data_IF_775918122827
#
_entry.id   IF_775918122827
#
_cell.length_a   1.000
_cell.length_b   1.000
_cell.length_c   1.000
_cell.angle_alpha   90.00
_cell.angle_beta   90.00
_cell.angle_gamma   90.00
#
_symmetry.space_group_name_H-M   'P 1'
#
loop_
_entity.id
_entity.type
_entity.pdbx_description
1 polymer ?
#
# COMPACT_ATOMS: atom_id res chain seq x y z
N UNK A 1 -64.00 -62.78 -10.91
CA UNK A 1 -63.72 -61.92 -9.15
C UNK A 1 -62.25 -62.13 -9.35
N UNK A 2 -61.77 -61.77 -8.30
CA UNK A 2 -60.45 -61.23 -8.26
C UNK A 2 -59.06 -61.81 -9.29
N UNK A 3 -58.36 -60.64 -9.11
CA UNK A 3 -57.14 -60.77 -8.54
C UNK A 3 -55.73 -61.33 -9.57
N UNK A 4 -54.96 -61.03 -9.26
CA UNK A 4 -53.85 -59.85 -9.04
C UNK A 4 -52.42 -59.27 -9.88
N UNK A 5 -51.80 -58.36 -10.06
CA UNK A 5 -50.81 -57.92 -10.78
C UNK A 5 -49.46 -58.83 -10.41
N UNK A 6 -48.97 -58.70 -10.84
CA UNK A 6 -47.54 -58.78 -10.61
C UNK A 6 -46.23 -57.98 -12.05
N UNK A 7 -45.48 -57.25 -11.87
CA UNK A 7 -44.93 -56.68 -12.49
C UNK A 7 -43.36 -56.59 -11.25
N UNK A 8 -42.35 -57.60 -12.40
CA UNK A 8 -40.52 -57.02 -11.94
C UNK A 8 -40.14 -55.82 -12.70
N UNK A 9 -40.30 -54.49 -12.54
CA UNK A 9 -39.62 -53.64 -13.23
C UNK A 9 -38.16 -53.61 -12.54
N UNK A 10 -36.75 -54.19 -12.05
CA UNK A 10 -35.71 -53.88 -11.77
C UNK A 10 -35.72 -51.72 -12.28
N UNK A 11 -35.81 -51.20 -11.05
CA UNK A 11 -35.59 -49.68 -10.82
C UNK A 11 -34.11 -49.48 -10.60
N UNK A 12 -33.01 -49.33 -11.10
CA UNK A 12 -31.79 -48.95 -10.37
C UNK A 12 -31.42 -47.72 -10.08
N UNK A 13 -31.96 -46.98 -8.77
CA UNK A 13 -31.81 -45.86 -7.90
C UNK A 13 -30.42 -45.31 -8.33
N UNK A 14 -29.36 -44.75 -8.99
CA UNK A 14 -28.42 -44.15 -8.85
C UNK A 14 -28.93 -43.25 -7.82
N UNK A 15 -28.51 -43.46 -6.71
CA UNK A 15 -28.47 -41.61 -5.70
C UNK A 15 -27.20 -41.84 -5.91
N UNK A 16 -26.85 -40.56 -6.86
CA UNK A 16 -25.20 -39.46 -6.71
C UNK A 16 -25.34 -38.46 -5.74
N UNK A 17 -24.22 -39.06 -4.62
CA UNK A 17 -24.62 -38.14 -3.69
C UNK A 17 -23.32 -37.16 -3.77
N UNK A 18 -23.94 -36.22 -4.12
CA UNK A 18 -23.32 -34.48 -4.43
C UNK A 18 -22.96 -34.54 -2.67
N UNK A 19 -21.60 -35.07 -2.74
CA UNK A 19 -20.89 -34.32 -1.17
C UNK A 19 -20.11 -33.06 -2.02
N UNK A 20 -20.61 -32.32 -1.55
CA UNK A 20 -20.26 -30.68 -1.59
C UNK A 20 -19.03 -30.50 -0.48
N UNK A 21 -17.98 -31.13 -1.19
CA UNK A 21 -17.16 -30.74 -0.08
C UNK A 21 -17.04 -29.03 -0.11
N UNK A 22 -17.06 -29.22 1.19
CA UNK A 22 -16.90 -27.27 1.41
C UNK A 22 -15.33 -27.40 2.16
N UNK A 23 -14.55 -26.80 1.08
CA UNK A 23 -12.99 -26.71 1.49
C UNK A 23 -12.98 -25.77 2.93
N UNK A 24 -12.30 -25.83 3.88
CA UNK A 24 -12.17 -25.14 4.85
C UNK A 24 -11.66 -24.25 4.25
N UNK A 25 -12.25 -23.23 4.51
CA UNK A 25 -11.75 -21.85 4.05
C UNK A 25 -10.71 -21.75 4.58
N UNK A 26 -9.52 -21.59 3.97
CA UNK A 26 -8.32 -21.61 4.67
C UNK A 26 -7.98 -20.05 4.71
N UNK A 27 -7.98 -20.45 5.95
CA UNK A 27 -7.12 -19.27 6.84
C UNK A 27 -6.08 -18.68 6.27
N UNK A 28 -6.34 -17.66 5.54
CA UNK A 28 -4.99 -17.23 4.86
C UNK A 28 -3.94 -16.77 6.12
N UNK A 29 -3.03 -17.07 6.39
CA UNK A 29 -2.06 -16.51 7.66
C UNK A 29 -1.95 -15.58 7.41
N UNK A 30 -2.31 -14.18 8.24
CA UNK A 30 -2.73 -12.86 7.88
C UNK A 30 -1.31 -12.46 8.10
N UNK A 31 0.03 -12.88 8.32
CA UNK A 31 1.57 -12.91 7.86
C UNK A 31 1.57 -12.31 6.95
N UNK A 32 0.66 -12.93 5.88
CA UNK A 32 1.19 -13.21 4.49
C UNK A 32 0.85 -11.76 3.90
N UNK A 33 0.08 -11.12 4.27
CA UNK A 33 -0.39 -9.63 3.50
C UNK A 33 0.32 -8.78 2.97
N UNK A 34 1.11 -8.76 1.70
CA UNK A 34 1.92 -8.03 1.55
C UNK A 34 1.30 -6.54 0.53
N UNK A 35 1.46 -5.94 0.61
CA UNK A 35 0.94 -4.68 -0.62
C UNK A 35 2.39 -4.42 -1.27
N UNK A 36 2.13 -4.80 -2.90
CA UNK A 36 2.56 -4.49 -4.27
C UNK A 36 2.98 -2.94 -4.14
N UNK A 37 4.20 -2.27 -4.91
CA UNK A 37 3.88 -1.48 -4.99
C UNK A 37 3.59 -1.16 -6.39
N UNK A 38 3.38 -2.47 -7.00
CA UNK A 38 2.40 -2.48 -8.46
C UNK A 38 1.34 -1.64 -8.03
N UNK A 39 0.54 -2.39 -7.25
CA UNK A 39 -0.62 -1.74 -7.20
C UNK A 39 -0.85 -0.30 -6.59
N UNK A 40 0.19 -0.24 -5.58
CA UNK A 40 0.14 1.29 -5.17
C UNK A 40 0.71 2.23 -6.46
N UNK A 41 1.39 2.32 -7.50
CA UNK A 41 1.65 2.63 -8.51
C UNK A 41 0.88 2.80 -9.40
N UNK A 42 -0.51 1.85 -9.73
CA UNK A 42 -1.19 1.81 -10.37
C UNK A 42 -2.64 3.01 -9.48
N UNK A 43 -2.75 3.36 -8.14
CA UNK A 43 -3.19 4.09 -7.99
C UNK A 43 -3.03 5.50 -8.44
N UNK A 44 -1.75 5.37 -8.22
CA UNK A 44 -1.00 7.04 -8.56
C UNK A 44 -1.21 7.04 -10.00
N UNK A 45 -1.18 6.15 -10.71
CA UNK A 45 -0.86 6.46 -11.83
C UNK A 45 -2.14 6.79 -12.40
N UNK A 46 -3.57 6.42 -12.09
CA UNK A 46 -4.66 6.25 -12.71
C UNK A 46 -4.43 7.74 -12.14
N UNK A 47 -4.61 8.46 -10.61
CA UNK A 47 -4.86 9.27 -10.12
C UNK A 47 -4.66 10.97 -11.11
N UNK A 48 -3.18 10.65 -11.15
CA UNK A 48 -2.20 11.56 -11.96
C UNK A 48 -3.11 11.86 -13.38
N UNK A 49 -3.23 10.58 -14.17
CA UNK A 49 -3.88 10.46 -15.28
C UNK A 49 -5.50 11.25 -15.37
N UNK A 50 -6.50 11.06 -14.11
CA UNK A 50 -7.33 11.38 -14.17
C UNK A 50 -7.41 13.52 -13.83
N UNK A 51 -6.35 13.41 -12.86
CA UNK A 51 -6.22 14.80 -12.21
C UNK A 51 -6.07 16.02 -13.54
N UNK A 52 -5.59 15.47 -14.97
CA UNK A 52 -5.24 17.02 -15.57
C UNK A 52 -3.70 17.25 -14.83
N UNK A 53 -3.56 18.72 -15.45
CA UNK A 53 -2.09 19.22 -14.77
C UNK A 53 -2.37 19.99 -13.48
N UNK A 54 -3.53 19.77 -13.13
CA UNK A 54 -3.68 20.96 -11.56
C UNK A 54 -4.07 20.21 -10.15
N UNK A 55 -4.85 18.85 -10.24
CA UNK A 55 -5.33 18.50 -8.91
C UNK A 55 -4.61 17.31 -8.41
N UNK A 56 -3.45 18.05 -7.84
CA UNK A 56 -2.55 17.19 -6.92
C UNK A 56 -3.14 15.94 -5.62
N UNK A 57 -4.44 16.84 -5.43
CA UNK A 57 -5.41 15.97 -4.35
C UNK A 57 -5.65 14.59 -4.66
N UNK A 58 -6.19 14.50 -5.52
CA UNK A 58 -6.48 13.39 -5.64
C UNK A 58 -5.49 12.23 -5.69
N UNK A 59 -3.89 12.21 -5.96
CA UNK A 59 -2.85 11.56 -5.64
C UNK A 59 -2.88 11.26 -4.60
N UNK A 60 -3.31 11.85 -3.37
CA UNK A 60 -3.21 11.61 -2.27
C UNK A 60 -4.16 10.77 -1.26
N UNK A 61 -5.40 10.43 -2.07
CA UNK A 61 -6.48 9.41 -1.88
C UNK A 61 -5.84 8.18 -2.03
N UNK A 62 -4.72 8.34 -2.75
CA UNK A 62 -3.90 6.75 -2.90
C UNK A 62 -3.02 6.21 -1.36
N UNK A 63 -2.91 7.09 -0.73
CA UNK A 63 -2.27 6.93 1.21
C UNK A 63 -3.68 6.09 1.68
N UNK A 64 -2.70 4.95 2.21
CA UNK A 64 -3.88 4.37 3.15
C UNK A 64 -4.80 3.24 2.29
N UNK A 65 -5.34 3.67 1.13
CA UNK A 65 -6.08 2.78 0.52
C UNK A 65 -5.87 1.21 0.24
N UNK A 66 -4.38 0.59 0.71
CA UNK A 66 -4.23 -0.64 0.83
C UNK A 66 -3.88 -1.14 2.34
N UNK A 67 -3.76 -0.04 3.12
CA UNK A 67 -4.46 -0.13 4.62
C UNK A 67 -5.79 -0.56 5.32
N UNK A 68 -6.79 0.22 4.80
CA UNK A 68 -7.85 0.33 4.40
C UNK A 68 -8.42 -1.20 3.48
N UNK A 69 -7.87 -1.16 2.92
CA UNK A 69 -8.59 -3.00 1.88
C UNK A 69 -8.01 -4.15 2.94
N UNK A 70 -7.13 -3.85 2.92
CA UNK A 70 -6.15 -4.74 4.05
C UNK A 70 -7.47 -5.05 5.47
N UNK A 71 -7.44 -3.71 6.27
CA UNK A 71 -8.20 -4.38 7.04
C UNK A 71 -10.11 -4.30 7.00
N UNK A 72 -10.61 -4.05 5.77
CA UNK A 72 -11.59 -4.50 5.12
C UNK A 72 -11.72 -6.12 4.86
N UNK A 73 -10.53 -6.79 4.68
CA UNK A 73 -11.01 -8.06 4.88
C UNK A 73 -10.49 -9.03 6.09
N UNK A 74 -9.28 -8.19 7.27
CA UNK A 74 -9.09 -8.94 8.47
C UNK A 74 -10.16 -8.91 9.48
N UNK A 75 -11.69 -8.55 8.84
CA UNK A 75 -12.90 -8.78 10.26
C UNK A 75 -12.54 -8.16 11.49
N UNK A 76 -13.40 -8.05 12.46
CA UNK A 76 -13.54 -7.67 13.90
C UNK A 76 -12.43 -8.17 14.74
N UNK A 77 -11.25 -8.69 13.90
CA UNK A 77 -9.76 -8.70 14.83
C UNK A 77 -9.34 -7.51 15.64
N UNK A 78 -8.94 -7.76 17.01
CA UNK A 78 -8.64 -6.24 17.86
C UNK A 78 -8.08 -5.42 17.17
N UNK A 79 -8.50 -4.61 16.78
CA UNK A 79 -8.54 -3.10 16.20
C UNK A 79 -7.63 -2.92 15.82
N UNK A 80 -6.45 -2.81 17.17
CA UNK A 80 -4.88 -2.41 16.59
C UNK A 80 -3.83 -3.24 16.14
N UNK A 81 -3.89 -4.83 16.03
CA UNK A 81 -2.94 -5.26 15.36
C UNK A 81 -3.07 -5.30 13.90
N UNK A 82 -4.25 -5.76 13.81
CA UNK A 82 -4.42 -5.68 12.12
C UNK A 82 -3.88 -4.13 11.28
N UNK A 83 -3.75 -2.99 12.42
CA UNK A 83 -3.97 -1.68 11.69
C UNK A 83 -2.37 -1.87 11.38
N UNK A 84 -1.72 -1.99 12.51
CA UNK A 84 -0.16 -2.42 12.50
C UNK A 84 0.35 -2.93 11.43
N UNK A 85 -0.21 -4.11 11.66
CA UNK A 85 0.29 -5.20 10.08
C UNK A 85 -0.37 -4.46 8.51
N UNK A 86 -1.73 -4.14 8.84
CA UNK A 86 -1.67 -3.12 7.31
C UNK A 86 -1.16 -2.74 7.38
N UNK A 87 -0.90 -1.29 7.96
CA UNK A 87 -0.50 0.11 7.56
C UNK A 87 1.32 -0.20 7.51
N UNK A 88 1.83 -0.89 8.13
CA UNK A 88 3.40 -1.35 8.01
C UNK A 88 3.60 -2.11 6.57
N UNK A 89 3.00 -3.19 6.41
CA UNK A 89 2.40 -3.98 4.87
C UNK A 89 2.86 -2.29 3.74
N UNK A 90 1.74 -1.39 3.73
CA UNK A 90 1.62 0.04 2.72
C UNK A 90 2.82 0.78 2.93
N UNK A 91 3.32 0.50 4.33
CA UNK A 91 5.15 1.61 4.16
C UNK A 91 5.92 0.95 3.71
N UNK A 92 5.86 0.11 3.76
CA UNK A 92 7.12 -0.91 2.96
C UNK A 92 7.16 -0.66 1.65
N UNK A 93 5.83 -1.00 1.07
CA UNK A 93 5.61 -0.43 -0.80
C UNK A 93 6.00 1.41 -0.29
N UNK A 94 5.27 2.05 -0.14
CA UNK A 94 5.51 3.56 -0.27
C UNK A 94 7.34 3.89 0.02
N UNK A 95 7.97 3.06 1.04
CA UNK A 95 9.33 2.85 0.88
C UNK A 95 10.43 2.51 -0.05
N UNK A 96 10.29 1.50 -0.68
CA UNK A 96 10.56 1.45 -1.98
C UNK A 96 10.39 2.31 -2.83
N UNK A 97 8.86 2.66 -3.25
CA UNK A 97 8.58 3.60 -4.31
C UNK A 97 9.77 5.03 -3.99
N UNK A 98 9.94 5.42 -2.80
CA UNK A 98 10.06 6.51 -2.21
C UNK A 98 11.91 6.58 -2.52
N UNK A 99 12.66 5.20 -2.01
CA UNK A 99 13.86 5.15 -2.58
C UNK A 99 14.48 5.25 -4.02
N UNK A 100 12.89 4.29 -4.92
CA UNK A 100 13.55 3.83 -6.27
C UNK A 100 13.35 5.71 -6.83
N UNK A 101 12.69 6.27 -6.60
CA UNK A 101 12.15 8.03 -7.03
C UNK A 101 12.88 8.64 -6.79
N UNK A 102 14.02 8.36 -5.60
CA UNK A 102 14.65 9.44 -5.12
C UNK A 102 16.32 8.83 -5.89
N UNK A 103 16.53 7.66 -6.06
CA UNK A 103 17.38 7.31 -7.26
C UNK A 103 17.51 7.80 -8.25
N UNK A 104 16.20 7.92 -8.88
CA UNK A 104 15.90 8.84 -10.14
C UNK A 104 16.27 10.17 -10.12
N UNK A 105 15.70 10.67 -9.10
CA UNK A 105 16.26 11.72 -8.92
C UNK A 105 17.43 12.21 -8.92
N UNK A 106 18.17 11.64 -8.09
CA UNK A 106 19.87 12.07 -8.20
C UNK A 106 20.32 11.69 -9.07
N UNK A 107 20.03 11.01 -10.25
CA UNK A 107 20.85 10.81 -11.98
C UNK A 107 20.11 11.89 -12.75
N UNK A 108 19.10 12.48 -12.51
CA UNK A 108 18.66 13.63 -13.06
C UNK A 108 18.52 14.76 -12.93
N UNK A 109 19.22 15.18 -11.62
CA UNK A 109 20.33 16.41 -11.52
C UNK A 109 21.26 16.40 -11.41
N UNK A 110 21.89 14.71 -11.13
CA UNK A 110 23.41 15.10 -11.34
C UNK A 110 23.49 15.38 -13.18
N UNK A 111 22.95 14.78 -13.64
CA UNK A 111 22.87 15.11 -15.68
C UNK A 111 22.39 16.74 -15.67
N UNK A 112 21.85 17.35 -14.78
CA UNK A 112 21.49 18.76 -14.95
C UNK A 112 22.71 19.51 -14.81
N UNK A 113 23.36 18.99 -13.12
CA UNK A 113 24.41 20.07 -12.89
C UNK A 113 25.70 19.65 -14.00
N UNK A 114 25.71 18.66 -14.37
CA UNK A 114 27.36 18.89 -15.38
C UNK A 114 26.77 19.74 -16.80
N UNK A 115 25.31 19.96 -16.65
CA UNK A 115 25.27 20.77 -18.31
C UNK A 115 25.23 22.31 -17.67
N UNK A 116 25.23 22.19 -16.39
CA UNK A 116 25.40 23.96 -15.76
C UNK A 116 26.79 24.65 -16.16
N UNK A 117 26.53 25.96 -16.49
CA UNK A 117 28.01 26.36 -16.66
C UNK A 117 28.53 26.44 -15.19
N UNK A 118 29.65 26.77 -15.64
CA UNK A 118 31.04 26.90 -14.73
C UNK A 118 30.50 28.18 -13.52
N UNK A 119 30.58 27.55 -12.35
CA UNK A 119 30.62 28.45 -11.46
C UNK A 119 29.55 28.34 -10.75
N UNK A 120 28.12 27.89 -11.56
CA UNK A 120 27.05 27.40 -10.79
C UNK A 120 27.00 26.40 -9.64
N UNK A 121 25.74 26.90 -8.60
CA UNK A 121 26.35 25.94 -7.71
C UNK A 121 25.52 24.72 -7.99
N UNK A 122 25.97 23.60 -7.46
CA UNK A 122 25.66 22.25 -7.79
C UNK A 122 24.72 21.77 -7.07
N UNK A 123 22.80 21.09 -7.40
CA UNK A 123 21.74 21.59 -6.49
C UNK A 123 22.11 19.79 -6.00
N UNK A 124 22.92 18.71 -6.40
CA UNK A 124 23.28 17.63 -6.07
C UNK A 124 23.46 17.29 -4.58
N UNK A 125 24.42 17.93 -4.20
CA UNK A 125 24.59 18.20 -3.05
C UNK A 125 23.28 18.46 -1.40
N UNK A 126 22.95 19.60 -2.11
CA UNK A 126 21.86 19.96 -0.86
C UNK A 126 20.55 18.84 -1.32
N UNK A 127 20.28 17.95 -2.78
CA UNK A 127 19.58 17.42 -2.62
C UNK A 127 19.80 16.00 -1.49
N UNK A 128 20.84 15.86 -1.47
CA UNK A 128 21.19 14.85 -0.70
C UNK A 128 21.03 14.59 1.18
N UNK A 129 21.87 16.57 0.95
CA UNK A 129 21.33 16.74 2.29
C UNK A 129 20.19 16.82 3.04
N UNK A 130 18.95 17.46 1.76
CA UNK A 130 17.33 17.68 2.05
C UNK A 130 16.81 16.14 2.47
N UNK A 131 17.26 15.27 1.59
CA UNK A 131 16.76 13.63 1.86
C UNK A 131 17.49 13.53 3.25
N UNK A 132 18.22 13.32 3.88
CA UNK A 132 19.24 13.20 5.13
C UNK A 132 17.98 13.79 6.05
N UNK A 133 18.00 14.90 6.47
CA UNK A 133 17.06 15.60 6.88
C UNK A 133 15.89 15.60 7.34
N UNK A 134 14.83 15.15 5.97
CA UNK A 134 13.80 14.64 5.89
C UNK A 134 13.27 13.29 7.04
N UNK A 135 14.45 12.08 6.55
CA UNK A 135 14.49 11.28 7.01
C UNK A 135 14.39 11.04 8.89
N UNK A 136 15.60 11.68 9.01
CA UNK A 136 15.44 12.33 10.74
C UNK A 136 13.94 12.27 10.95
N UNK A 137 13.42 14.00 10.62
CA UNK A 137 12.24 14.55 10.99
C UNK A 137 10.98 13.98 10.73
N UNK A 138 10.99 12.58 9.65
CA UNK A 138 10.28 12.07 9.77
C UNK A 138 9.93 10.46 11.00
N UNK A 139 11.04 10.12 11.20
CA UNK A 139 10.98 9.63 12.55
C UNK A 139 10.95 10.27 14.02
N UNK A 140 11.17 11.33 13.88
CA UNK A 140 11.18 12.23 15.49
C UNK A 140 9.51 12.67 15.18
N UNK A 141 8.52 12.90 14.00
CA UNK A 141 7.21 12.79 14.01
C UNK A 141 6.65 11.89 14.07
N UNK A 142 6.81 10.83 13.64
CA UNK A 142 6.24 9.45 14.01
C UNK A 142 6.55 8.98 15.44
N UNK A 143 7.49 9.44 16.42
CA UNK A 143 7.61 9.28 17.58
C UNK A 143 6.84 10.27 18.01
N UNK A 144 6.56 11.05 18.11
CA UNK A 144 5.48 12.21 18.53
C UNK A 144 3.91 11.46 18.15
N UNK A 145 4.00 11.17 17.13
CA UNK A 145 2.57 10.62 16.49
C UNK A 145 2.33 9.35 17.63
N UNK A 146 2.97 8.65 17.55
CA UNK A 146 2.94 7.24 19.21
C UNK A 146 2.58 7.69 20.06
N UNK A 147 3.46 8.89 20.79
CA UNK A 147 3.38 9.32 21.94
C UNK A 147 1.92 10.43 22.42
N UNK A 148 1.49 10.92 21.72
CA UNK A 148 0.48 11.74 21.62
C UNK A 148 -1.08 10.81 21.24
N UNK A 149 -0.86 9.42 21.13
CA UNK A 149 -1.76 8.58 20.97
C UNK A 149 -2.03 8.15 22.67
N UNK A 150 -3.25 7.05 22.51
CA UNK A 150 -3.27 6.71 23.73
C UNK A 150 -1.75 5.39 23.86
N UNK A 151 -1.63 5.44 25.07
CA UNK A 151 -0.67 4.32 25.62
C UNK A 151 -0.87 2.58 25.14
N UNK A 152 0.04 1.53 24.55
CA UNK A 152 0.00 0.82 24.49
C UNK A 152 -0.39 0.54 22.59
N UNK A 153 -0.83 -0.41 22.22
CA UNK A 153 -1.40 -0.94 20.67
C UNK A 153 -1.90 0.49 19.65
N UNK A 154 -2.63 1.18 20.51
CA UNK A 154 -3.19 2.69 19.66
C UNK A 154 -2.11 3.11 18.98
N UNK A 155 -1.26 3.44 20.22
CA UNK A 155 0.39 4.29 19.72
C UNK A 155 1.03 3.94 18.74
N UNK A 156 0.80 2.68 19.03
CA UNK A 156 1.66 1.56 17.79
C UNK A 156 1.20 1.97 16.36
N UNK A 157 0.33 1.48 16.32
CA UNK A 157 -0.53 1.62 14.98
C UNK A 157 -0.68 3.38 14.74
N UNK A 158 -0.56 4.33 15.71
CA UNK A 158 -0.77 5.96 15.17
C UNK A 158 0.87 6.34 14.36
N UNK A 159 1.63 5.13 15.28
CA UNK A 159 3.00 5.33 14.49
C UNK A 159 3.41 5.02 13.02
N UNK A 160 2.83 3.06 12.92
CA UNK A 160 2.87 2.58 11.74
C UNK A 160 2.19 4.07 10.38
N UNK A 161 0.79 4.29 10.80
CA UNK A 161 0.36 5.17 10.08
C UNK A 161 1.46 6.20 9.65
N UNK A 162 1.39 6.98 10.60
CA UNK A 162 2.67 8.40 10.03
C UNK A 162 3.50 7.53 9.37
N UNK A 163 4.21 6.87 9.23
CA UNK A 163 5.31 6.65 8.57
C UNK A 163 5.10 6.18 7.54
N UNK A 164 4.00 5.72 6.92
CA UNK A 164 3.51 5.13 5.49
C UNK A 164 3.35 6.37 5.07
N UNK A 165 2.41 7.44 5.52
CA UNK A 165 2.11 8.87 5.19
C UNK A 165 3.54 9.75 4.85
N UNK A 166 4.52 9.58 5.80
CA UNK A 166 5.66 10.22 5.44
C UNK A 166 6.45 9.67 4.12
N UNK A 167 6.54 8.54 3.73
CA UNK A 167 6.94 7.70 3.20
C UNK A 167 6.40 8.08 1.41
N UNK A 168 4.98 8.32 1.75
CA UNK A 168 4.48 8.23 0.37
C UNK A 168 3.95 9.69 0.02
N UNK A 169 4.20 10.94 0.87
CA UNK A 169 4.15 11.75 0.63
C UNK A 169 5.06 12.00 -0.20
N UNK A 170 6.79 12.01 1.10
CA UNK A 170 7.80 11.94 -0.08
C UNK A 170 8.18 11.42 -1.29
N UNK A 171 7.79 10.03 -1.68
CA UNK A 171 7.74 9.40 -3.27
C UNK A 171 6.31 10.77 -3.61
N UNK A 172 5.84 10.87 -3.64
CA UNK A 172 4.83 11.39 -4.84
C UNK A 172 5.81 12.82 -4.81
N UNK A 173 6.44 13.50 -3.98
CA UNK A 173 6.81 14.75 -3.57
C UNK A 173 7.95 14.50 -5.22
N UNK A 174 9.17 13.38 -5.00
CA UNK A 174 9.82 13.00 -5.80
C UNK A 174 9.70 12.62 -6.98
N UNK A 175 8.27 11.94 -7.54
CA UNK A 175 7.80 11.80 -8.47
C UNK A 175 7.47 12.98 -9.20
N UNK A 176 6.82 14.01 -8.90
CA UNK A 176 6.70 15.13 -9.14
C UNK A 176 7.41 15.93 -9.96
N UNK A 177 8.86 15.71 -9.05
CA UNK A 177 9.52 16.67 -9.50
C UNK A 177 10.62 15.98 -10.77
N UNK A 178 10.67 14.65 -10.74
CA UNK A 178 10.68 14.07 -11.99
C UNK A 178 10.28 14.61 -13.39
N UNK A 179 8.79 14.93 -13.70
CA UNK A 179 7.90 15.62 -14.15
C UNK A 179 8.35 16.66 -14.26
N UNK A 180 8.95 17.42 -13.66
CA UNK A 180 9.51 18.64 -14.26
C UNK A 180 8.36 19.88 -13.18
N UNK A 181 7.73 19.32 -12.54
CA UNK A 181 6.71 20.63 -11.97
C UNK A 181 7.48 20.94 -10.63
N UNK A 182 7.69 22.71 -10.41
CA UNK A 182 7.64 23.43 -9.93
C UNK A 182 7.24 23.40 -8.83
N UNK A 183 7.81 23.82 -7.72
CA UNK A 183 7.33 24.16 -6.19
C UNK A 183 6.55 24.92 -6.17
#
# INVERSE_FOLDING_TARGET
>A
MTEFIMRCSATALVLLSLIARTEPASARQLSDFKVSEQVVLQCVETAERASGSGKADQVRDCIGRETETCLSVMGTGGPSDSEVLCASSETAAWYEISKKAYAALLASVAKEDKAKPKGTQPALPALHEAHKKWEAAAGDDCIVARLRSEQGIPGVAASARCWRDKHAERALLYRRWLRGAAY
#
